data_IF_392192320245
#
_entry.id   IF_392192320245
#
_cell.length_a   1.000
_cell.length_b   1.000
_cell.length_c   1.000
_cell.angle_alpha   90.00
_cell.angle_beta   90.00
_cell.angle_gamma   90.00
#
_symmetry.space_group_name_H-M   'P 1'
#
loop_
_entity.id
_entity.type
_entity.pdbx_description
1 polymer ?
#
# COMPACT_ATOMS: atom_id res chain seq x y z
N UNK A 1 -25.47 -8.37 -2.97
CA UNK A 1 -24.61 -7.51 -2.29
C UNK A 1 -24.63 -7.49 -0.71
N UNK A 2 -23.17 -8.02 -0.37
CA UNK A 2 -23.27 -8.65 1.34
C UNK A 2 -22.75 -7.07 1.37
N UNK A 3 -23.70 -6.27 2.71
CA UNK A 3 -23.12 -5.43 3.48
C UNK A 3 -22.77 -5.96 4.77
N UNK A 4 -21.22 -6.64 4.86
CA UNK A 4 -20.53 -7.44 6.18
C UNK A 4 -19.68 -6.39 6.69
N UNK A 5 -19.02 -6.72 8.26
CA UNK A 5 -17.92 -6.40 8.42
C UNK A 5 -16.54 -5.86 8.05
N UNK A 6 -16.39 -6.95 6.80
CA UNK A 6 -15.36 -7.04 5.73
C UNK A 6 -15.86 -6.21 4.78
N UNK A 7 -16.98 -5.26 4.07
CA UNK A 7 -16.87 -4.17 3.42
C UNK A 7 -16.63 -2.79 3.83
N UNK A 8 -17.12 -3.38 5.62
CA UNK A 8 -16.81 -1.75 6.15
C UNK A 8 -15.83 -1.53 6.15
N UNK A 9 -15.11 -2.13 6.80
CA UNK A 9 -13.78 -1.73 7.15
C UNK A 9 -13.11 -0.90 5.88
N UNK A 10 -12.66 -1.74 4.80
CA UNK A 10 -12.45 -1.43 4.07
C UNK A 10 -13.51 0.22 3.01
N UNK A 11 -14.42 0.26 3.55
CA UNK A 11 -14.84 1.77 3.35
C UNK A 11 -14.57 2.67 3.62
N UNK A 12 -14.80 2.76 5.09
CA UNK A 12 -14.66 3.53 6.11
C UNK A 12 -12.64 4.00 5.53
N UNK A 13 -12.00 3.00 5.70
CA UNK A 13 -10.16 3.22 5.48
C UNK A 13 -10.25 4.11 3.99
N UNK A 14 -11.20 3.51 3.03
CA UNK A 14 -10.81 4.07 1.64
C UNK A 14 -11.36 5.50 1.96
N UNK A 15 -11.85 6.01 2.18
CA UNK A 15 -12.69 7.48 2.83
C UNK A 15 -11.86 8.10 3.77
N UNK A 16 -11.32 7.82 4.62
CA UNK A 16 -9.83 8.42 5.29
C UNK A 16 -8.55 8.71 4.53
N UNK A 17 -8.35 7.76 3.26
CA UNK A 17 -7.12 8.27 2.47
C UNK A 17 -7.21 8.69 1.47
N UNK A 18 -8.69 8.71 0.93
CA UNK A 18 -8.76 10.03 0.29
C UNK A 18 -9.02 10.86 0.79
N UNK A 19 -9.76 11.07 1.79
CA UNK A 19 -9.62 12.55 2.63
C UNK A 19 -8.01 12.66 2.82
N UNK A 20 -7.11 12.26 3.31
CA UNK A 20 -6.11 12.41 3.33
C UNK A 20 -5.29 12.70 2.48
N UNK A 21 -5.25 12.14 1.34
CA UNK A 21 -4.80 12.35 -0.23
C UNK A 21 -4.93 13.80 -0.78
N UNK A 22 -6.62 14.50 0.08
CA UNK A 22 -6.89 15.99 -0.93
C UNK A 22 -6.39 16.93 0.01
N UNK A 23 -6.47 16.68 1.26
CA UNK A 23 -5.77 17.32 2.62
C UNK A 23 -4.48 17.29 2.10
N UNK A 24 -3.80 16.66 1.50
CA UNK A 24 -2.64 16.29 1.36
C UNK A 24 -2.31 17.40 0.01
N UNK A 25 -2.92 17.30 -1.12
CA UNK A 25 -2.49 18.41 -1.97
C UNK A 25 -2.86 19.94 -1.90
N UNK A 26 -4.28 20.01 -1.08
CA UNK A 26 -4.92 21.00 -0.92
C UNK A 26 -3.85 22.20 0.13
N UNK A 27 -2.99 21.12 0.79
CA UNK A 27 -2.04 21.78 2.07
C UNK A 27 -0.63 22.11 0.74
N UNK A 28 -0.08 21.62 -0.43
CA UNK A 28 0.72 21.79 -1.17
C UNK A 28 1.71 23.11 -1.42
N UNK A 29 0.72 24.27 -1.02
CA UNK A 29 1.30 25.89 -1.04
C UNK A 29 1.83 25.82 0.65
N UNK A 30 1.74 25.38 1.61
CA UNK A 30 2.20 26.13 3.10
C UNK A 30 2.77 25.28 3.45
N UNK A 31 2.97 24.07 3.33
CA UNK A 31 4.30 22.75 3.92
C UNK A 31 4.81 22.06 3.15
N UNK A 32 6.25 21.50 4.05
CA UNK A 32 6.66 20.40 3.19
C UNK A 32 6.00 19.30 2.56
N UNK A 33 5.61 19.52 1.18
CA UNK A 33 4.65 18.55 0.67
C UNK A 33 5.57 17.32 0.42
N UNK A 34 5.14 16.28 0.98
CA UNK A 34 6.18 14.77 0.02
C UNK A 34 4.93 14.73 -0.79
N UNK A 35 5.45 14.23 -2.07
CA UNK A 35 5.15 13.69 -3.16
C UNK A 35 4.80 11.98 -3.07
N UNK A 36 6.13 11.40 -2.33
CA UNK A 36 6.08 10.07 -2.10
C UNK A 36 5.07 10.06 -0.86
N UNK A 37 4.54 10.65 0.11
CA UNK A 37 3.45 10.31 0.85
C UNK A 37 2.28 10.01 -0.31
N UNK A 38 1.93 11.32 -1.09
CA UNK A 38 0.56 11.20 -1.76
C UNK A 38 0.72 9.87 -2.26
N UNK A 39 1.75 9.84 -3.12
CA UNK A 39 1.85 8.30 -4.37
C UNK A 39 0.99 7.30 -2.75
N UNK A 40 1.66 7.17 -1.52
CA UNK A 40 1.76 6.24 -0.96
C UNK A 40 -0.10 6.07 -0.64
N UNK A 41 -0.48 7.18 -0.19
CA UNK A 41 -1.96 7.14 -0.48
C UNK A 41 -2.95 6.75 -1.13
N UNK A 42 -1.98 7.21 -2.09
CA UNK A 42 -3.23 6.95 -3.65
C UNK A 42 -3.16 5.11 -3.36
N UNK A 43 -2.13 4.07 -3.31
CA UNK A 43 -2.01 3.21 -3.67
C UNK A 43 -2.96 2.54 -2.03
N UNK A 44 -2.77 2.81 -0.92
CA UNK A 44 -3.40 2.26 0.02
C UNK A 44 -5.35 2.88 -0.22
N UNK A 45 -5.73 3.80 -0.89
CA UNK A 45 -6.43 4.15 -0.97
C UNK A 45 -7.40 3.08 -2.54
N UNK A 46 -6.63 3.11 -2.85
CA UNK A 46 -6.75 1.99 -4.60
C UNK A 46 -6.77 0.30 -3.46
N UNK A 47 -6.04 -0.42 -2.94
CA UNK A 47 -5.90 -1.51 -2.10
C UNK A 47 -7.69 -1.32 -1.20
N UNK A 48 -7.58 -0.40 -0.44
CA UNK A 48 -9.33 -0.03 0.09
C UNK A 48 -10.55 0.14 -0.89
N UNK A 49 -10.74 0.33 -1.59
CA UNK A 49 -11.42 0.55 -2.60
C UNK A 49 -11.77 -0.80 -3.29
N UNK A 50 -10.48 -1.53 -4.23
CA UNK A 50 -10.69 -2.79 -4.19
C UNK A 50 -11.21 -3.68 -3.72
N UNK A 51 -10.60 -3.64 -2.78
CA UNK A 51 -10.94 -4.62 -1.24
C UNK A 51 -12.52 -4.69 -1.11
N UNK A 52 -13.11 -3.39 -0.90
CA UNK A 52 -14.51 -2.62 -0.47
C UNK A 52 -15.25 -3.33 -1.50
N UNK A 53 -14.63 -3.28 -2.69
CA UNK A 53 -15.52 -3.68 -4.20
C UNK A 53 -15.91 -4.91 -4.30
N UNK A 54 -14.78 -5.92 -3.70
CA UNK A 54 -14.86 -7.26 -3.89
C UNK A 54 -16.06 -8.10 -2.76
N UNK A 55 -15.69 -7.46 -1.76
CA UNK A 55 -16.63 -7.61 -0.56
C UNK A 55 -18.20 -7.51 -0.91
N UNK A 56 -18.16 -6.02 -1.47
CA UNK A 56 -19.48 -5.89 -2.20
C UNK A 56 -20.05 -6.56 -2.11
N UNK A 57 -19.61 -7.39 -3.55
CA UNK A 57 -19.89 -8.62 -4.40
C UNK A 57 -21.51 -7.86 -5.68
N UNK A 58 -20.89 -6.41 -5.86
CA UNK A 58 -21.87 -6.24 -6.69
C UNK A 58 -21.95 -6.33 -8.18
N UNK A 59 -22.90 -6.19 -8.66
CA UNK A 59 -23.29 -6.49 -10.22
C UNK A 59 -22.77 -5.98 -10.73
N UNK A 60 -21.78 -4.80 -10.80
CA UNK A 60 -20.96 -3.90 -11.65
C UNK A 60 -20.23 -4.71 -12.47
N UNK A 61 -19.33 -5.80 -11.74
CA UNK A 61 -18.00 -6.30 -12.02
C UNK A 61 -17.93 -7.36 -11.00
N UNK A 62 -17.42 -8.94 -11.41
CA UNK A 62 -17.08 -10.31 -10.97
C UNK A 62 -16.15 -9.84 -9.62
N UNK A 63 -16.34 -10.55 -8.50
CA UNK A 63 -15.35 -10.25 -7.22
C UNK A 63 -13.95 -10.24 -7.66
N UNK A 64 -13.34 -11.23 -8.53
CA UNK A 64 -11.99 -11.45 -9.42
C UNK A 64 -11.77 -10.15 -10.18
N UNK A 65 -12.49 -9.16 -11.13
CA UNK A 65 -12.37 -8.51 -11.17
C UNK A 65 -11.55 -7.21 -10.33
N UNK A 66 -12.34 -6.55 -9.07
CA UNK A 66 -12.29 -6.01 -7.95
C UNK A 66 -10.85 -6.47 -7.44
N UNK A 67 -10.38 -7.87 -7.12
CA UNK A 67 -9.18 -8.17 -6.68
C UNK A 67 -8.26 -8.08 -7.67
N UNK A 68 -7.98 -7.93 -8.66
CA UNK A 68 -6.93 -7.59 -9.76
C UNK A 68 -7.00 -5.98 -9.71
N UNK A 69 -7.85 -5.18 -9.70
CA UNK A 69 -7.74 -3.58 -8.78
C UNK A 69 -7.23 -3.54 -7.10
N UNK A 70 -7.51 -3.99 -6.39
CA UNK A 70 -7.23 -4.45 -5.05
C UNK A 70 -5.56 -4.63 -5.20
N UNK A 71 -4.84 -5.40 -6.01
CA UNK A 71 -3.47 -5.97 -5.59
C UNK A 71 -2.88 -5.07 -6.98
N UNK A 72 -3.04 -3.95 -7.34
CA UNK A 72 -2.36 -3.07 -8.00
C UNK A 72 -1.98 -2.12 -6.74
N UNK A 73 -2.76 -1.84 -5.72
CA UNK A 73 -2.83 -0.79 -4.62
C UNK A 73 -1.71 -1.74 -3.72
N UNK A 74 -1.99 -2.94 -3.11
CA UNK A 74 -1.27 -3.90 -2.48
C UNK A 74 0.38 -4.16 -2.67
N UNK A 75 0.64 -4.53 -3.89
CA UNK A 75 1.82 -4.48 -4.43
C UNK A 75 2.12 -3.26 -4.67
N UNK A 76 2.15 -2.09 -4.49
CA UNK A 76 2.53 -1.46 -4.83
C UNK A 76 2.87 -0.55 -3.48
N UNK A 77 2.25 -0.52 -3.05
CA UNK A 77 1.84 0.17 -1.16
C UNK A 77 3.63 -0.11 -0.33
N UNK A 78 3.84 -1.10 -0.93
CA UNK A 78 5.42 -1.06 -0.08
C UNK A 78 6.54 0.24 -0.46
N UNK A 79 6.59 0.16 -1.79
CA UNK A 79 7.41 0.72 -2.69
C UNK A 79 7.31 2.28 -2.56
N UNK A 80 5.57 2.62 -2.21
CA UNK A 80 5.25 4.31 -1.60
C UNK A 80 5.54 4.18 -0.61
N UNK A 81 5.59 3.38 0.57
CA UNK A 81 5.90 3.67 1.60
C UNK A 81 7.32 4.00 2.00
N UNK A 82 8.71 3.15 1.22
CA UNK A 82 9.51 3.14 1.35
C UNK A 82 9.97 4.35 1.03
N UNK A 83 9.61 4.76 -0.53
CA UNK A 83 9.91 6.03 -0.62
C UNK A 83 9.52 7.80 -0.03
N UNK A 84 7.93 7.29 0.85
CA UNK A 84 8.07 8.18 1.74
C UNK A 84 9.40 8.59 3.28
N UNK A 85 9.02 7.01 3.86
CA UNK A 85 10.53 7.01 4.49
C UNK A 85 11.92 7.79 4.36
N UNK A 86 12.37 7.37 2.90
CA UNK A 86 13.25 8.07 2.40
C UNK A 86 13.19 9.85 2.53
N UNK A 87 12.30 10.20 1.91
CA UNK A 87 12.04 11.38 2.42
C UNK A 87 11.51 12.69 3.64
N UNK A 88 11.05 11.22 3.96
CA UNK A 88 10.87 12.07 5.48
C UNK A 88 11.72 11.72 6.46
N UNK A 89 12.88 11.01 6.66
CA UNK A 89 14.25 10.95 7.53
C UNK A 89 15.75 11.95 6.28
N UNK A 90 14.80 12.79 5.12
CA UNK A 90 15.66 13.51 4.55
C UNK A 90 17.09 12.84 3.92
N UNK A 91 17.06 11.74 3.67
CA UNK A 91 18.08 11.03 3.02
C UNK A 91 18.67 11.59 1.96
N UNK A 92 19.87 12.11 1.86
CA UNK A 92 20.61 12.90 0.87
C UNK A 92 21.86 11.82 0.42
N UNK A 93 21.95 10.46 0.30
CA UNK A 93 22.59 9.42 -0.30
C UNK A 93 21.73 9.22 -1.58
N UNK A 94 22.77 9.59 -2.87
CA UNK A 94 22.15 9.27 -4.18
C UNK A 94 21.78 8.20 -4.60
N UNK A 95 22.64 7.22 -3.78
CA UNK A 95 22.71 5.60 -4.04
C UNK A 95 21.38 5.10 -3.66
N UNK A 96 20.67 5.61 -2.30
CA UNK A 96 19.41 5.10 -2.09
C UNK A 96 18.28 5.54 -2.63
N UNK A 97 18.20 7.24 -3.10
CA UNK A 97 17.21 7.08 -3.70
C UNK A 97 17.40 6.77 -5.42
N UNK A 98 18.18 6.53 -5.61
CA UNK A 98 18.53 5.48 -7.21
C UNK A 98 17.70 3.77 -7.15
N UNK A 99 18.36 3.54 -6.08
CA UNK A 99 17.93 2.57 -5.63
C UNK A 99 16.11 2.39 -5.22
N UNK A 100 15.46 3.10 -4.87
CA UNK A 100 14.28 3.16 -4.72
C UNK A 100 13.56 3.58 -5.90
N UNK A 101 13.73 4.79 -6.81
CA UNK A 101 13.39 4.50 -7.73
C UNK A 101 13.15 3.73 -9.03
N UNK A 102 14.06 2.55 -8.96
CA UNK A 102 14.49 1.90 -9.98
C UNK A 102 13.86 0.89 -9.69
N UNK A 103 13.77 0.65 -8.22
CA UNK A 103 12.49 -0.24 -7.63
C UNK A 103 11.13 -0.16 -8.55
N UNK A 104 10.65 1.01 -8.77
CA UNK A 104 9.47 1.00 -9.09
C UNK A 104 9.53 0.13 -10.34
N UNK A 105 10.34 -0.08 -11.13
CA UNK A 105 10.07 -0.68 -12.46
C UNK A 105 10.13 -2.38 -12.14
N UNK A 106 10.05 -2.82 -10.70
CA UNK A 106 9.48 -4.08 -10.42
C UNK A 106 7.96 -4.35 -9.73
N UNK A 107 7.06 -2.80 -10.20
CA UNK A 107 5.67 -3.22 -10.06
C UNK A 107 5.30 -3.93 -11.48
N UNK A 108 6.22 -3.68 -12.53
CA UNK A 108 6.02 -3.87 -14.02
C UNK A 108 5.73 -5.06 -13.79
N UNK A 109 6.76 -6.06 -13.93
CA UNK A 109 6.42 -7.66 -13.64
C UNK A 109 5.45 -8.63 -12.54
N UNK A 110 5.57 -7.46 -11.39
CA UNK A 110 4.33 -7.94 -10.42
C UNK A 110 2.88 -7.69 -10.98
N UNK A 111 2.07 -6.51 -11.83
CA UNK A 111 1.27 -5.92 -12.19
C UNK A 111 0.69 -7.31 -13.56
N UNK A 112 2.41 -7.65 -14.16
CA UNK A 112 1.89 -8.67 -15.52
C UNK A 112 1.28 -10.02 -14.55
N UNK A 113 2.15 -10.30 -13.54
CA UNK A 113 1.61 -11.40 -12.90
C UNK A 113 -0.08 -11.52 -12.43
N UNK A 114 0.18 -10.12 -11.59
CA UNK A 114 -1.45 -9.95 -11.27
C UNK A 114 -2.42 -10.18 -12.22
N UNK A 115 -2.29 -9.70 -13.25
CA UNK A 115 -3.19 -10.15 -14.54
C UNK A 115 -3.46 -11.02 -15.29
N UNK A 116 -1.89 -11.89 -15.44
CA UNK A 116 -2.34 -13.17 -15.91
C UNK A 116 -2.93 -14.27 -14.83
N UNK A 117 -2.93 -13.81 -13.81
CA UNK A 117 -4.16 -14.45 -12.57
C UNK A 117 -2.79 -15.31 -11.94
N UNK A 118 -1.59 -15.29 -12.32
CA UNK A 118 -0.72 -15.74 -11.50
C UNK A 118 -0.14 -15.88 -10.28
N UNK A 119 -0.99 -14.54 -9.48
CA UNK A 119 -0.80 -14.50 -8.59
C UNK A 119 -2.49 -14.77 -7.56
N UNK A 120 -3.30 -14.41 -8.10
CA UNK A 120 -5.04 -14.98 -7.79
C UNK A 120 -5.33 -15.90 -8.44
N UNK A 121 -6.10 -16.78 -8.81
CA UNK A 121 -6.27 -17.77 -9.50
C UNK A 121 -8.19 -17.58 -10.01
N UNK A 122 -8.62 -17.54 -8.69
CA UNK A 122 -10.02 -17.19 -8.59
C UNK A 122 -10.36 -16.63 -7.23
N UNK A 123 -11.44 -15.58 -7.26
CA UNK A 123 -11.87 -15.06 -6.20
C UNK A 123 -13.50 -15.08 -6.21
N UNK A 124 -14.00 -14.77 -5.79
CA UNK A 124 -15.54 -15.16 -5.34
C UNK A 124 -16.63 -15.29 -4.39
N UNK A 125 -17.79 -15.70 -5.05
CA UNK A 125 -18.86 -16.35 -3.24
C UNK A 125 -19.44 -17.28 -3.75
N UNK A 126 -19.38 -18.26 -2.96
CA UNK A 126 -20.51 -19.53 -3.36
C UNK A 126 -21.33 -19.22 -3.39
N UNK A 127 -22.49 -20.44 -3.70
CA UNK A 127 -23.79 -20.43 -4.11
C UNK A 127 -24.53 -20.18 -2.12
N UNK A 128 -23.71 -20.36 -1.33
CA UNK A 128 -23.98 -20.26 0.26
C UNK A 128 -23.76 -19.21 0.96
N UNK A 129 -23.05 -18.35 0.01
CA UNK A 129 -22.32 -16.44 0.24
C UNK A 129 -21.14 -16.70 0.78
N UNK A 130 -20.33 -17.58 1.30
CA UNK A 130 -18.97 -17.85 1.50
C UNK A 130 -18.02 -17.05 0.49
N UNK A 131 -17.39 -15.79 0.89
CA UNK A 131 -16.55 -15.95 0.06
C UNK A 131 -15.16 -16.99 0.39
N UNK A 132 -14.60 -16.97 -1.16
CA UNK A 132 -13.91 -17.82 -1.21
C UNK A 132 -12.86 -16.85 -2.42
N UNK A 133 -11.41 -17.33 -1.63
CA UNK A 133 -10.02 -16.72 -2.00
C UNK A 133 -8.98 -17.91 -2.53
N UNK A 134 -8.51 -17.74 -3.57
CA UNK A 134 -7.53 -18.86 -4.78
C UNK A 134 -6.41 -17.93 -5.14
N UNK A 135 -4.82 -18.58 -4.16
CA UNK A 135 -3.85 -18.17 -4.64
C UNK A 135 -3.29 -19.06 -5.41
N UNK A 136 -2.40 -18.27 -6.24
CA UNK A 136 -1.74 -19.18 -7.26
C UNK A 136 -0.52 -19.90 -7.14
N UNK A 137 0.39 -20.32 -8.09
CA UNK A 137 2.14 -20.61 -7.92
C UNK A 137 2.85 -19.41 -7.70
N UNK A 138 2.35 -18.06 -7.84
CA UNK A 138 2.87 -17.10 -8.24
C UNK A 138 2.85 -16.05 -6.74
N UNK A 139 1.87 -16.52 -6.40
CA UNK A 139 1.61 -15.70 -5.01
C UNK A 139 2.25 -15.35 -3.70
N UNK A 140 3.03 -16.66 -3.34
CA UNK A 140 4.62 -16.76 -2.67
C UNK A 140 5.51 -15.55 -3.34
N UNK A 141 6.02 -15.40 -4.32
CA UNK A 141 7.23 -14.82 -5.20
C UNK A 141 6.60 -13.18 -4.71
N UNK A 142 5.20 -12.72 -5.00
CA UNK A 142 5.06 -11.91 -5.50
C UNK A 142 4.66 -11.14 -3.61
N UNK A 143 4.49 -11.87 -2.77
CA UNK A 143 4.23 -10.91 -1.84
C UNK A 143 5.42 -11.49 -0.44
N UNK A 144 6.32 -12.22 -1.03
CA UNK A 144 7.73 -12.18 -0.53
C UNK A 144 8.42 -11.32 -0.84
N UNK A 145 8.26 -10.47 -2.24
CA UNK A 145 9.05 -9.03 -2.52
C UNK A 145 8.42 -8.10 -1.56
N UNK A 146 7.24 -7.92 -1.33
CA UNK A 146 6.28 -7.17 -0.65
C UNK A 146 6.58 -6.67 0.59
N UNK A 147 6.86 -8.12 1.41
CA UNK A 147 7.69 -8.50 2.80
C UNK A 147 9.18 -7.88 2.89
N UNK A 148 9.76 -8.15 2.38
CA UNK A 148 11.38 -7.37 1.90
C UNK A 148 11.48 -6.25 1.74
N UNK A 149 10.79 -5.64 1.07
CA UNK A 149 10.05 -3.94 0.83
C UNK A 149 10.12 -3.11 2.67
N UNK A 150 8.92 -4.05 3.31
CA UNK A 150 8.53 -3.83 4.54
C UNK A 150 9.73 -3.41 5.38
N UNK A 151 10.54 -4.98 5.48
CA UNK A 151 11.75 -4.95 6.50
C UNK A 151 12.45 -3.92 5.84
N UNK A 152 12.65 -3.60 4.79
CA UNK A 152 13.79 -2.37 4.48
C UNK A 152 13.38 -1.21 4.83
N UNK A 153 12.33 -1.01 4.80
CA UNK A 153 11.49 0.22 5.69
C UNK A 153 11.45 0.36 7.25
N UNK A 154 10.87 -0.81 7.57
CA UNK A 154 11.84 -0.53 9.13
C UNK A 154 13.29 -0.29 9.30
N UNK A 155 14.14 -1.46 9.06
CA UNK A 155 15.11 -0.73 9.01
C UNK A 155 15.43 0.37 8.57
N UNK A 156 15.10 0.98 7.61
CA UNK A 156 15.59 2.42 7.36
C UNK A 156 14.88 3.52 8.71
N UNK A 157 13.47 3.06 9.09
CA UNK A 157 13.15 3.98 9.74
C UNK A 157 13.97 4.11 11.45
N UNK A 158 14.40 2.39 11.51
CA UNK A 158 15.08 1.85 13.12
C UNK A 158 16.57 2.83 13.08
N UNK A 159 17.60 2.48 11.77
CA UNK A 159 18.49 3.21 11.71
C UNK A 159 18.91 4.42 10.56
N UNK A 160 17.82 4.41 9.74
CA UNK A 160 18.03 5.86 8.90
C UNK A 160 17.88 7.47 9.97
N UNK A 161 17.27 7.49 11.00
CA UNK A 161 17.14 8.92 11.58
C UNK A 161 18.22 8.84 12.18
N UNK A 162 18.93 10.01 11.94
CA UNK A 162 19.99 10.76 12.93
C UNK A 162 19.21 11.17 13.73
N UNK A 163 19.35 10.08 14.88
CA UNK A 163 18.63 10.89 16.38
C UNK A 163 19.25 11.14 17.41
N UNK A 164 20.61 12.02 16.79
CA UNK A 164 21.57 12.91 17.29
C UNK A 164 21.21 14.36 17.41
N UNK A 165 20.25 14.80 16.99
CA UNK A 165 20.31 16.26 16.24
C UNK A 165 18.64 16.77 16.47
N UNK A 166 17.81 16.27 16.30
CA UNK A 166 16.42 16.78 16.03
C UNK A 166 15.42 16.03 16.93
N UNK A 167 14.90 16.74 18.23
CA UNK A 167 14.06 16.22 18.82
C UNK A 167 12.37 16.58 17.97
N UNK A 168 12.64 17.04 16.97
CA UNK A 168 11.29 17.25 15.91
C UNK A 168 10.96 15.81 15.06
N UNK A 169 12.01 15.53 15.03
CA UNK A 169 12.40 14.01 14.04
C UNK A 169 11.50 12.96 14.77
N UNK A 170 12.51 13.19 16.12
CA UNK A 170 12.15 12.01 17.09
C UNK A 170 10.91 12.07 17.90
N UNK A 171 10.21 13.16 17.86
CA UNK A 171 8.91 12.84 18.18
C UNK A 171 7.59 12.43 16.94
N UNK A 172 7.88 12.95 16.03
CA UNK A 172 7.24 12.83 14.71
C UNK A 172 7.46 11.08 14.32
N UNK A 173 8.60 10.31 14.40
CA UNK A 173 8.77 8.71 13.92
C UNK A 173 8.56 8.22 14.90
N UNK A 174 8.51 8.29 16.66
CA UNK A 174 7.68 7.38 17.89
C UNK A 174 6.82 7.13 17.21
N UNK A 175 5.63 7.54 16.83
CA UNK A 175 4.31 7.64 16.26
C UNK A 175 4.08 6.29 14.85
N UNK A 176 4.85 7.03 14.22
CA UNK A 176 5.02 5.86 13.24
C UNK A 176 5.90 4.49 13.28
N UNK A 177 6.94 4.76 14.14
CA UNK A 177 7.20 3.18 14.86
C UNK A 177 6.16 2.65 16.05
N UNK A 178 5.58 2.98 16.65
CA UNK A 178 4.07 2.39 17.37
C UNK A 178 3.06 1.82 16.44
N UNK A 179 2.79 2.10 15.59
CA UNK A 179 2.24 2.08 14.57
C UNK A 179 2.22 0.92 13.65
N UNK A 180 3.54 0.48 13.40
CA UNK A 180 4.55 -0.30 12.90
C UNK A 180 4.62 -1.83 13.67
N UNK A 181 4.26 -1.35 14.93
CA UNK A 181 4.61 -2.51 15.98
C UNK A 181 2.99 -2.97 16.34
N UNK A 182 1.62 -2.49 16.24
CA UNK A 182 0.81 -3.18 16.39
C UNK A 182 0.03 -3.02 15.17
#
# INVERSE_FOLDING_TARGET
MYFDISTLIPAVAFVLYVTFAVFGFLQYRKDRFYWSFQLYMIFVAIWSFGSMMMHLNSPLMTPLFWNRIMLIGLLSVPYGLCSFVVDLLAIKNKVVRWMINLSYLLIIPLMHLNFTGSIVSDAGFTDAGVFYYHLADGAMSAYSLSYIYLIITIFLLLFGADWKNDKLVRRNLTLPLIGVLV
#
